data_IF_714552606066
#
_entry.id   IF_714552606066
#
_cell.length_a   1.000
_cell.length_b   1.000
_cell.length_c   1.000
_cell.angle_alpha   90.00
_cell.angle_beta   90.00
_cell.angle_gamma   90.00
#
_symmetry.space_group_name_H-M   'P 1'
#
loop_
_entity.id
_entity.type
_entity.pdbx_description
1 polymer ?
#
# COMPACT_ATOMS: atom_id res chain seq x y z
N UNK A 1 -19.44 0.14 15.79
CA UNK A 1 -18.59 1.70 16.02
C UNK A 1 -17.75 0.80 17.14
N UNK A 2 -16.44 0.86 16.92
CA UNK A 2 -15.25 0.59 17.54
C UNK A 2 -15.33 1.64 18.06
N UNK A 3 -14.97 1.84 19.35
CA UNK A 3 -14.60 2.80 20.65
C UNK A 3 -13.12 3.40 19.98
N UNK A 4 -13.41 4.17 18.86
CA UNK A 4 -11.67 5.41 19.41
C UNK A 4 -11.18 6.00 20.42
N UNK A 5 -12.41 5.68 21.07
CA UNK A 5 -12.24 6.19 22.41
C UNK A 5 -11.64 4.68 23.49
N UNK A 6 -11.36 4.06 23.13
CA UNK A 6 -11.04 2.73 24.03
C UNK A 6 -9.88 2.84 24.38
N UNK A 7 -8.92 2.65 23.87
CA UNK A 7 -6.86 2.87 23.73
C UNK A 7 -7.29 4.49 24.56
N UNK A 8 -7.07 5.46 24.08
CA UNK A 8 -7.65 6.66 25.03
C UNK A 8 -7.66 6.44 26.18
N UNK A 9 -8.74 6.05 26.44
CA UNK A 9 -9.25 5.64 28.05
C UNK A 9 -8.68 4.32 28.66
N UNK A 10 -8.07 3.37 28.41
CA UNK A 10 -7.43 2.58 28.96
C UNK A 10 -5.73 3.05 28.97
N UNK A 11 -5.24 4.40 28.19
CA UNK A 11 -3.94 4.63 28.76
C UNK A 11 -4.87 5.78 29.62
N UNK A 12 -5.53 6.65 29.83
CA UNK A 12 -5.82 6.95 30.91
C UNK A 12 -6.43 6.84 32.66
N UNK A 13 -6.80 6.10 32.31
CA UNK A 13 -7.03 4.80 33.24
C UNK A 13 -5.94 4.43 33.53
N UNK A 14 -4.95 3.67 33.11
CA UNK A 14 -3.38 3.18 33.35
C UNK A 14 -2.66 4.54 33.96
N UNK A 15 -2.84 5.65 33.53
CA UNK A 15 -2.22 7.18 33.98
C UNK A 15 -2.77 7.23 35.33
N UNK A 16 -3.69 7.00 35.47
CA UNK A 16 -4.29 7.18 36.64
C UNK A 16 -4.08 6.12 37.97
N UNK A 17 -4.23 4.87 37.54
CA UNK A 17 -3.47 3.95 38.60
C UNK A 17 -2.03 3.99 38.67
N UNK A 18 -1.51 4.53 37.71
CA UNK A 18 -0.19 4.54 38.06
C UNK A 18 0.50 6.41 39.38
N UNK A 19 -0.26 6.91 38.82
CA UNK A 19 -0.80 8.18 40.07
C UNK A 19 -1.08 7.47 41.49
N UNK A 20 -2.01 6.45 41.50
CA UNK A 20 -2.60 5.94 42.85
C UNK A 20 -1.11 4.74 43.23
N UNK A 21 -0.65 4.28 42.57
CA UNK A 21 0.48 3.43 42.75
C UNK A 21 1.95 4.39 43.59
N UNK A 22 2.30 5.32 42.58
CA UNK A 22 3.00 6.07 43.59
C UNK A 22 2.85 6.85 44.30
N UNK A 23 1.63 7.27 44.80
CA UNK A 23 0.59 7.51 46.21
C UNK A 23 0.82 7.08 47.39
N UNK A 24 0.54 5.63 47.27
CA UNK A 24 0.49 4.69 47.74
C UNK A 24 2.59 4.10 48.15
N UNK A 25 3.01 3.60 47.32
CA UNK A 25 4.14 3.55 47.77
C UNK A 25 4.98 4.86 48.94
N UNK A 26 4.44 6.35 48.58
CA UNK A 26 5.06 7.15 50.05
C UNK A 26 4.31 6.77 51.31
N UNK A 27 2.91 6.42 50.73
CA UNK A 27 1.92 6.58 52.26
C UNK A 27 1.97 5.28 53.07
N UNK A 28 2.33 4.00 52.19
CA UNK A 28 2.23 2.48 53.02
C UNK A 28 3.64 1.87 52.91
N UNK A 29 4.59 1.98 53.75
CA UNK A 29 5.64 2.02 54.39
C UNK A 29 5.82 -0.01 54.06
N UNK A 30 5.25 -0.50 54.96
CA UNK A 30 5.25 -1.98 54.81
C UNK A 30 4.53 -2.61 53.35
N UNK A 31 4.47 -2.09 52.76
CA UNK A 31 4.07 -2.85 50.89
C UNK A 31 4.85 -2.02 49.99
N UNK A 32 5.89 -1.30 49.98
CA UNK A 32 6.83 -0.51 49.20
C UNK A 32 7.15 -2.07 48.27
N UNK A 33 7.45 -2.76 48.48
CA UNK A 33 8.17 -4.15 47.29
C UNK A 33 6.84 -4.50 46.61
N UNK A 34 5.58 -4.27 47.51
CA UNK A 34 4.54 -4.61 46.03
C UNK A 34 3.91 -3.98 45.18
N UNK A 35 4.19 -2.56 45.96
CA UNK A 35 3.61 -1.46 44.94
C UNK A 35 4.84 -1.40 43.78
N UNK A 36 5.86 -1.56 43.80
CA UNK A 36 6.93 -1.22 42.83
C UNK A 36 6.62 -2.23 41.96
N UNK A 37 6.74 -3.33 42.18
CA UNK A 37 5.99 -4.74 41.57
C UNK A 37 4.88 -4.30 40.70
N UNK A 38 3.66 -3.61 41.29
CA UNK A 38 2.59 -3.05 40.31
C UNK A 38 2.86 -2.30 39.52
N UNK A 39 3.73 -1.41 39.81
CA UNK A 39 4.16 -0.61 38.86
C UNK A 39 4.93 -0.64 37.49
N UNK A 40 5.79 -1.60 37.83
CA UNK A 40 6.35 -2.10 37.20
C UNK A 40 5.87 -3.00 35.82
N UNK A 41 4.92 -3.48 36.30
CA UNK A 41 3.65 -4.33 35.47
C UNK A 41 2.73 -3.48 34.85
N UNK A 42 2.24 -1.99 35.33
CA UNK A 42 1.72 -1.19 35.08
C UNK A 42 2.45 -0.79 33.55
N UNK A 43 3.53 -0.47 34.24
CA UNK A 43 4.90 0.43 32.88
C UNK A 43 4.46 -0.93 31.63
N UNK A 44 4.85 -1.91 32.42
CA UNK A 44 5.32 -3.02 31.13
C UNK A 44 3.85 -3.22 30.15
N UNK A 45 2.26 -2.88 31.17
CA UNK A 45 1.08 -3.05 30.23
C UNK A 45 1.10 -2.41 29.22
N UNK A 46 1.44 -0.43 29.46
CA UNK A 46 1.67 0.46 28.90
C UNK A 46 2.47 -0.10 27.41
N UNK A 47 3.52 -0.47 27.93
CA UNK A 47 4.95 -0.49 26.18
C UNK A 47 4.02 -1.21 25.73
N UNK A 48 3.76 -2.34 25.86
CA UNK A 48 2.77 -3.63 25.52
C UNK A 48 1.43 -2.58 24.47
N UNK A 49 0.67 -2.37 25.00
CA UNK A 49 -0.12 -1.23 24.22
C UNK A 49 0.07 -0.52 22.93
N UNK A 50 1.28 0.61 24.10
CA UNK A 50 1.94 1.26 22.89
C UNK A 50 2.81 0.74 21.64
N UNK A 51 3.49 -0.57 22.03
CA UNK A 51 3.96 -1.39 20.91
C UNK A 51 3.07 -1.80 19.74
N UNK A 52 1.76 -2.65 20.33
CA UNK A 52 0.70 -3.32 19.31
C UNK A 52 -0.01 -2.11 18.32
N UNK A 53 -0.06 -0.46 19.31
CA UNK A 53 -0.66 0.85 18.54
C UNK A 53 0.20 1.01 17.54
N UNK A 54 2.04 1.13 17.65
CA UNK A 54 2.35 1.46 16.53
C UNK A 54 3.16 0.90 15.85
N UNK A 55 3.05 -0.85 15.93
CA UNK A 55 4.43 -2.15 15.41
C UNK A 55 3.00 -2.26 14.33
N UNK A 56 1.71 -2.14 14.70
CA UNK A 56 0.60 -3.11 14.66
C UNK A 56 0.40 -3.17 13.19
N UNK A 57 -0.40 -3.92 12.26
CA UNK A 57 -0.70 -4.94 11.39
C UNK A 57 -1.50 -3.15 10.23
N UNK A 58 -2.33 -2.45 10.80
CA UNK A 58 -2.76 -1.32 10.46
C UNK A 58 -1.71 -0.53 9.46
N UNK A 59 -0.58 -0.01 10.46
CA UNK A 59 0.50 1.20 10.18
C UNK A 59 1.38 0.09 9.28
N UNK A 60 1.91 -0.79 9.55
CA UNK A 60 2.17 -1.83 8.22
C UNK A 60 1.70 -1.50 7.23
N UNK A 61 0.62 -1.89 7.21
CA UNK A 61 -0.23 -1.95 5.69
C UNK A 61 -0.30 -0.40 5.25
N UNK A 62 -0.31 0.63 5.96
CA UNK A 62 -0.33 1.98 5.45
C UNK A 62 0.59 2.30 4.78
N UNK A 63 1.88 1.93 5.46
CA UNK A 63 3.06 2.19 4.77
C UNK A 63 3.77 1.86 3.75
N UNK A 64 3.19 0.29 3.28
CA UNK A 64 3.42 -0.74 2.36
C UNK A 64 2.31 -0.33 0.81
N UNK A 65 1.45 0.54 1.58
CA UNK A 65 0.40 1.24 0.65
C UNK A 65 0.95 2.46 -0.31
N UNK A 66 1.67 2.98 0.75
CA UNK A 66 2.47 4.70 0.30
C UNK A 66 3.55 3.93 -0.52
N UNK A 67 4.47 2.90 -0.39
CA UNK A 67 5.52 2.14 -1.22
C UNK A 67 5.11 1.53 -2.36
N UNK A 68 3.95 1.49 -2.30
CA UNK A 68 3.40 0.63 -3.83
C UNK A 68 2.62 1.44 -4.62
N UNK A 69 2.27 2.31 -4.18
CA UNK A 69 2.10 3.80 -4.68
C UNK A 69 2.76 4.42 -5.48
N UNK A 70 4.50 4.35 -4.72
CA UNK A 70 5.43 5.17 -5.25
C UNK A 70 5.75 4.34 -6.55
N UNK A 71 5.90 3.01 -5.72
CA UNK A 71 6.28 1.78 -7.54
C UNK A 71 5.48 1.70 -8.43
N UNK A 72 4.17 1.99 -8.30
CA UNK A 72 3.62 1.76 -9.41
C UNK A 72 3.67 3.30 -10.34
N UNK A 73 4.01 4.65 -9.78
CA UNK A 73 4.16 5.39 -10.90
C UNK A 73 5.70 5.46 -11.63
N UNK A 74 6.36 4.80 -10.81
CA UNK A 74 7.82 4.34 -10.70
C UNK A 74 7.83 2.78 -12.13
N UNK A 75 6.57 2.15 -12.52
CA UNK A 75 6.70 0.96 -13.37
C UNK A 75 7.30 -0.50 -12.76
N UNK A 76 7.45 -0.19 -11.66
CA UNK A 76 8.38 -1.07 -10.96
C UNK A 76 7.71 -2.79 -11.30
N UNK A 77 8.64 -3.66 -11.71
CA UNK A 77 8.37 -5.07 -11.33
C UNK A 77 7.81 -5.50 -9.98
N UNK A 78 8.44 -5.06 -9.16
CA UNK A 78 8.42 -5.13 -7.91
C UNK A 78 6.66 -4.56 -7.24
N UNK A 79 5.89 -3.88 -7.63
CA UNK A 79 5.02 -3.48 -7.43
C UNK A 79 4.16 -4.56 -7.32
N UNK A 80 4.00 -5.56 -8.18
CA UNK A 80 3.31 -7.05 -8.12
C UNK A 80 3.46 -7.88 -6.36
N UNK A 81 4.82 -7.92 -5.84
CA UNK A 81 5.19 -8.90 -4.78
C UNK A 81 4.35 -7.57 -3.83
N UNK A 82 4.54 -6.54 -3.72
CA UNK A 82 4.47 -5.57 -2.55
C UNK A 82 2.82 -5.11 -2.49
N UNK A 83 2.03 -5.40 -3.68
CA UNK A 83 0.77 -5.31 -3.76
C UNK A 83 0.45 -6.67 -2.69
N UNK A 84 1.06 -8.45 -3.38
CA UNK A 84 0.68 -9.33 -2.45
C UNK A 84 1.00 -9.03 -1.12
N UNK A 85 1.54 -8.91 -0.46
CA UNK A 85 2.57 -8.37 1.08
C UNK A 85 1.12 -7.31 1.27
N UNK A 86 0.94 -6.40 0.37
CA UNK A 86 -0.17 -5.30 1.38
C UNK A 86 -1.66 -6.20 1.31
N UNK A 87 -2.23 -6.83 0.61
CA UNK A 87 -3.39 -7.82 0.48
C UNK A 87 -3.16 -8.89 1.50
N UNK A 88 -1.71 -9.43 1.94
CA UNK A 88 -2.16 -10.50 3.00
C UNK A 88 -1.81 -9.40 4.72
N UNK A 89 -1.43 -8.21 4.46
CA UNK A 89 -1.50 -7.35 5.71
C UNK A 89 -2.87 -7.35 6.19
N UNK A 90 -3.49 -6.88 5.18
CA UNK A 90 -4.96 -5.85 4.46
C UNK A 90 -5.65 -7.66 5.25
N UNK A 91 -5.33 -8.52 5.10
CA UNK A 91 -6.26 -9.76 5.78
C UNK A 91 -6.23 -10.14 7.40
N UNK A 92 -4.97 -9.37 7.54
CA UNK A 92 -4.70 -9.46 9.33
C UNK A 92 -4.59 -8.17 9.98
N UNK A 93 -5.69 -7.27 9.31
CA UNK A 93 -5.62 -6.07 10.49
C UNK A 93 -7.69 -6.52 10.33
N UNK A 94 -7.52 -5.37 11.71
CA UNK A 94 -9.41 -5.73 12.11
C UNK A 94 -10.32 -4.90 10.92
N UNK A 95 -11.12 -5.45 10.88
CA UNK A 95 -12.32 -4.96 10.18
C UNK A 95 -12.71 -3.61 10.30
N UNK A 96 -12.48 -2.39 11.34
CA UNK A 96 -12.40 -1.33 11.50
C UNK A 96 -10.99 -0.62 10.37
N UNK A 97 -10.13 -1.63 10.42
CA UNK A 97 -8.89 -0.66 9.45
C UNK A 97 -9.24 -1.01 8.07
N UNK A 98 -9.77 -2.18 8.02
CA UNK A 98 -10.40 -3.22 6.54
C UNK A 98 -11.39 -2.10 5.79
N UNK A 99 -12.06 -1.35 6.70
CA UNK A 99 -13.36 -0.73 5.80
C UNK A 99 -12.34 0.80 5.69
N UNK A 100 -11.30 1.07 6.35
CA UNK A 100 -10.89 2.54 6.28
C UNK A 100 -9.81 2.53 5.37
N UNK A 101 -9.10 1.48 4.89
CA UNK A 101 -7.69 0.89 3.83
C UNK A 101 -9.00 0.20 2.53
N UNK A 102 -9.70 -0.35 2.93
CA UNK A 102 -9.97 -1.21 1.38
C UNK A 102 -9.95 0.09 0.41
N UNK A 103 -10.34 1.58 0.62
CA UNK A 103 -10.66 1.90 -0.85
C UNK A 103 -9.47 2.53 -1.72
N UNK A 104 -7.67 2.41 -0.68
CA UNK A 104 -6.92 2.42 -1.33
C UNK A 104 -6.39 1.50 -1.81
N UNK A 105 -6.60 0.33 -1.18
CA UNK A 105 -6.19 -1.04 -1.76
C UNK A 105 -6.97 -1.52 -2.94
N UNK A 106 -8.34 -0.92 -3.31
CA UNK A 106 -8.78 -1.33 -4.24
C UNK A 106 -8.35 -0.17 -5.78
N UNK A 107 -8.07 0.71 -5.05
CA UNK A 107 -7.91 1.60 -6.09
C UNK A 107 -6.17 1.59 -6.96
N UNK A 108 -5.32 0.97 -6.07
CA UNK A 108 -4.02 -0.11 -6.16
C UNK A 108 -4.31 -0.80 -7.16
N UNK A 109 -5.14 -1.82 -6.88
CA UNK A 109 -5.65 -2.81 -7.84
C UNK A 109 -6.39 -2.20 -8.86
N UNK A 110 -7.09 -1.75 -9.29
CA UNK A 110 -7.49 -0.91 -10.46
C UNK A 110 -6.76 -0.94 -11.10
N UNK A 111 -5.56 0.52 -10.61
CA UNK A 111 -4.49 0.82 -11.35
C UNK A 111 -3.74 -0.05 -11.54
N UNK A 112 -3.28 -0.81 -10.91
CA UNK A 112 -2.30 -2.10 -11.66
C UNK A 112 -2.81 -3.02 -12.89
N UNK A 113 -4.53 -3.39 -12.40
CA UNK A 113 -5.14 -3.74 -13.48
C UNK A 113 -4.95 -3.25 -14.70
N UNK A 114 -5.76 -1.87 -14.58
CA UNK A 114 -5.74 -0.85 -16.13
C UNK A 114 -3.99 -0.80 -16.94
N UNK A 115 -2.95 -0.98 -15.86
CA UNK A 115 -1.49 -1.10 -16.85
C UNK A 115 -1.56 -2.57 -17.22
N UNK A 116 -1.43 -3.34 -16.53
CA UNK A 116 -1.56 -4.75 -16.95
C UNK A 116 -2.70 -4.96 -18.25
N UNK A 117 -3.82 -4.50 -18.21
CA UNK A 117 -4.57 -4.47 -19.14
C UNK A 117 -3.81 -3.71 -20.68
N UNK A 118 -3.58 -2.41 -20.42
CA UNK A 118 -2.81 -1.65 -21.57
C UNK A 118 -1.72 -2.28 -21.86
N UNK A 119 -0.81 -2.83 -21.25
CA UNK A 119 0.43 -3.71 -21.70
C UNK A 119 -0.13 -4.61 -22.74
N UNK A 120 -0.79 -5.61 -22.05
CA UNK A 120 -1.69 -6.56 -22.84
C UNK A 120 -2.00 -6.50 -24.02
N UNK A 121 -2.56 -5.37 -24.50
CA UNK A 121 -3.16 -4.76 -25.63
C UNK A 121 -1.71 -4.17 -26.63
N UNK A 122 -0.94 -3.50 -26.13
CA UNK A 122 0.11 -3.49 -26.87
C UNK A 122 0.67 -4.84 -27.11
N UNK A 123 0.91 -5.41 -26.54
CA UNK A 123 1.84 -7.04 -26.92
C UNK A 123 0.91 -7.60 -27.93
N UNK A 124 -0.35 -7.37 -27.96
CA UNK A 124 -1.54 -8.06 -29.28
C UNK A 124 -0.97 -7.43 -30.04
N UNK A 125 -0.99 -5.96 -30.41
CA UNK A 125 -0.99 -5.07 -31.39
C UNK A 125 0.05 -5.07 -32.38
N UNK A 126 1.39 -5.35 -31.74
CA UNK A 126 2.68 -5.57 -31.80
C UNK A 126 2.51 -6.62 -33.35
N UNK A 127 2.45 -7.59 -33.07
CA UNK A 127 2.64 -8.50 -33.93
C UNK A 127 1.50 -8.87 -35.05
N UNK A 128 0.35 -7.69 -35.29
CA UNK A 128 -0.73 -7.31 -36.17
C UNK A 128 0.38 -6.45 -36.69
N UNK A 129 0.93 -5.48 -36.40
CA UNK A 129 0.89 -4.24 -37.21
C UNK A 129 2.39 -4.75 -38.00
N UNK A 130 3.16 -5.66 -37.87
CA UNK A 130 3.79 -6.41 -38.91
C UNK A 130 3.35 -6.77 -40.07
N UNK A 131 2.02 -7.15 -40.40
CA UNK A 131 1.32 -8.07 -40.98
C UNK A 131 0.35 -7.14 -41.98
N UNK A 132 -0.28 -6.20 -41.31
CA UNK A 132 -0.61 -5.05 -41.26
C UNK A 132 -0.71 -4.12 -42.87
N UNK A 133 -1.64 -3.73 -43.50
CA UNK A 133 -1.83 -2.96 -44.42
C UNK A 133 -1.20 -1.16 -43.85
N UNK A 134 -1.00 -0.63 -44.53
CA UNK A 134 -1.13 1.18 -44.51
C UNK A 134 -2.02 1.58 -43.65
N UNK A 135 -3.27 1.58 -44.04
CA UNK A 135 -4.31 2.12 -42.95
C UNK A 135 -4.73 1.35 -41.68
N UNK A 136 -4.60 0.04 -41.86
CA UNK A 136 -4.42 -0.55 -40.83
C UNK A 136 -3.57 -0.05 -39.72
N UNK A 137 -2.21 -0.30 -40.43
CA UNK A 137 -0.99 0.27 -39.35
C UNK A 137 -1.31 1.70 -38.36
N UNK A 138 -1.94 2.49 -39.63
CA UNK A 138 -2.76 3.82 -38.69
C UNK A 138 -3.25 3.60 -37.76
N UNK A 139 -4.17 3.03 -37.96
CA UNK A 139 -5.22 2.57 -36.71
C UNK A 139 -4.58 1.95 -35.94
N UNK A 140 -3.66 0.39 -35.88
CA UNK A 140 -2.85 0.35 -34.85
C UNK A 140 -2.25 1.16 -34.22
N UNK A 141 -1.48 2.19 -34.96
CA UNK A 141 -0.69 3.35 -34.23
C UNK A 141 -1.53 3.88 -33.11
N UNK A 142 -2.53 4.65 -33.23
CA UNK A 142 -3.36 5.29 -32.88
C UNK A 142 -3.87 4.64 -31.38
N UNK A 143 -4.27 3.32 -31.78
CA UNK A 143 -4.72 2.36 -30.27
C UNK A 143 -3.37 2.13 -30.21
N UNK A 144 -2.11 1.92 -30.18
CA UNK A 144 -0.99 1.19 -29.50
C UNK A 144 -0.72 2.56 -28.52
N UNK A 145 -0.79 3.89 -29.26
CA UNK A 145 -0.49 5.23 -28.37
C UNK A 145 -1.63 5.52 -27.64
N UNK A 146 -2.47 5.02 -27.09
CA UNK A 146 -3.60 5.82 -26.49
C UNK A 146 -3.19 4.42 -25.51
N UNK A 147 -3.20 3.18 -25.48
CA UNK A 147 -2.91 2.61 -24.30
C UNK A 147 -1.27 2.40 -23.83
N UNK A 148 -0.45 3.18 -24.66
CA UNK A 148 1.00 3.79 -24.60
C UNK A 148 0.99 5.02 -23.14
N UNK A 149 -0.18 5.66 -23.43
CA UNK A 149 0.10 6.91 -22.80
C UNK A 149 -0.97 6.82 -21.42
N UNK A 150 -0.96 5.70 -21.26
CA UNK A 150 -1.51 4.62 -20.01
C UNK A 150 -0.49 4.55 -19.18
N UNK A 151 0.89 4.02 -19.84
CA UNK A 151 1.48 3.32 -19.04
C UNK A 151 2.18 4.49 -18.12
N UNK A 152 2.75 3.88 -16.64
CA UNK A 152 3.70 4.34 -15.84
C UNK A 152 4.76 4.45 -16.58
N UNK A 153 6.29 5.69 -16.67
CA UNK A 153 7.15 6.36 -17.98
C UNK A 153 8.07 5.33 -18.10
N UNK A 154 8.09 4.28 -16.77
CA UNK A 154 9.04 3.37 -17.08
C UNK A 154 8.90 1.98 -17.92
N UNK A 155 7.68 1.53 -17.86
CA UNK A 155 7.14 0.55 -18.62
C UNK A 155 6.77 1.38 -20.29
N UNK A 156 6.24 3.17 -20.55
CA UNK A 156 6.73 3.15 -21.90
C UNK A 156 8.40 2.91 -22.02
N UNK A 157 9.00 3.00 -21.57
CA UNK A 157 10.61 2.95 -21.62
C UNK A 157 10.49 1.64 -22.89
N UNK A 158 9.82 0.76 -22.65
CA UNK A 158 9.69 -0.97 -22.62
C UNK A 158 9.21 -1.03 -24.11
N UNK A 159 8.18 -0.09 -24.50
CA UNK A 159 7.30 -0.37 -26.00
C UNK A 159 7.80 1.14 -26.44
N UNK A 160 8.69 1.95 -26.54
CA UNK A 160 8.82 3.49 -27.22
C UNK A 160 9.25 2.55 -29.01
N UNK A 161 10.02 1.87 -28.73
CA UNK A 161 11.09 1.33 -29.69
C UNK A 161 10.10 0.99 -30.77
N UNK A 162 9.37 -0.02 -30.26
CA UNK A 162 7.90 -0.91 -31.44
C UNK A 162 6.69 0.02 -31.62
N UNK A 163 6.78 1.62 -30.98
CA UNK A 163 5.95 3.17 -31.65
C UNK A 163 7.05 3.87 -32.44
N UNK A 164 8.15 3.70 -31.95
CA UNK A 164 9.11 4.33 -33.30
C UNK A 164 9.02 3.72 -34.43
N UNK A 165 9.19 2.71 -34.28
CA UNK A 165 9.24 1.58 -35.62
C UNK A 165 7.83 2.00 -36.63
N UNK A 166 6.99 1.93 -35.54
CA UNK A 166 5.58 2.02 -36.54
C UNK A 166 5.65 3.30 -36.92
N UNK A 167 6.03 4.63 -36.21
CA UNK A 167 6.18 5.99 -37.01
C UNK A 167 7.11 5.74 -38.28
N UNK A 168 8.24 5.15 -38.45
CA UNK A 168 9.12 5.26 -39.48
C UNK A 168 8.27 4.19 -40.96
N UNK A 169 7.74 3.49 -40.51
CA UNK A 169 7.11 2.75 -41.11
C UNK A 169 5.87 3.31 -42.01
N UNK A 170 4.79 4.35 -41.09
CA UNK A 170 3.97 4.99 -42.06
C UNK A 170 4.38 6.13 -42.36
N UNK A 171 5.78 7.17 -41.82
CA UNK A 171 6.23 8.30 -42.41
C UNK A 171 6.71 7.80 -44.49
N UNK A 172 7.37 6.54 -44.43
CA UNK A 172 7.69 5.92 -45.38
C UNK A 172 6.85 5.65 -46.55
N UNK A 173 5.27 5.35 -46.39
CA UNK A 173 4.26 4.55 -46.88
C UNK A 173 4.74 3.59 -47.13
N UNK A 174 5.02 3.15 -46.01
CA UNK A 174 5.54 1.17 -46.07
C UNK A 174 4.15 0.63 -45.06
#
# INVERSE_FOLDING_TARGET
MEKKGSIGLSLIVLGVLSLILIAAYFFLPELKIWVLVLLILVVAAIIVLLAFHHFGPSRKLEKKLVQLEQEMQQGSTIAKDLYLEAYHLYRKVSESAKRKLYPRLSSVRKNMEGQWQAEKQIQMLIPKAEKADFEEKKEIFRQMNGFYSQLPLSAQGKYKPYLTHLIEQLENGK
#
